data_IF_364716324406
#
_entry.id   IF_364716324406
#
_cell.length_a   1.000
_cell.length_b   1.000
_cell.length_c   1.000
_cell.angle_alpha   90.00
_cell.angle_beta   90.00
_cell.angle_gamma   90.00
#
_symmetry.space_group_name_H-M   'P 1'
#
loop_
_entity.id
_entity.type
_entity.pdbx_description
1 polymer ?
#
# COMPACT_ATOMS: atom_id res chain seq x y z
N UNK A 1 -33.63 -108.60 -2.31
CA UNK A 1 -33.23 -107.76 -2.37
C UNK A 1 -32.87 -106.66 -1.60
N UNK A 2 -33.72 -106.12 -0.56
CA UNK A 2 -33.44 -105.13 0.25
C UNK A 2 -31.85 -104.87 0.49
N UNK A 3 -30.61 -105.68 0.48
CA UNK A 3 -29.67 -105.74 1.07
C UNK A 3 -28.86 -105.04 -0.09
N UNK A 4 -29.26 -105.36 -1.51
CA UNK A 4 -28.92 -104.53 -2.75
C UNK A 4 -29.41 -103.04 -3.24
N UNK A 5 -30.82 -102.85 -2.25
CA UNK A 5 -31.04 -101.71 -2.25
C UNK A 5 -30.23 -100.62 -1.42
N UNK A 6 -29.45 -101.19 -0.23
CA UNK A 6 -29.11 -100.22 0.55
C UNK A 6 -27.34 -99.96 -0.03
N UNK A 7 -27.44 -101.21 -0.84
CA UNK A 7 -25.52 -100.80 -1.29
C UNK A 7 -25.67 -99.79 -3.01
N UNK A 8 -26.96 -100.10 -3.33
CA UNK A 8 -26.87 -99.19 -4.33
C UNK A 8 -26.62 -97.66 -3.84
N UNK A 9 -27.79 -97.21 -2.77
CA UNK A 9 -28.16 -96.07 -2.09
C UNK A 9 -26.50 -95.21 -1.42
N UNK A 10 -25.93 -96.30 -1.16
CA UNK A 10 -24.77 -95.88 -0.43
C UNK A 10 -23.59 -95.83 -1.60
N UNK A 11 -23.73 -96.34 -2.67
CA UNK A 11 -23.14 -95.79 -3.88
C UNK A 11 -23.27 -94.25 -4.18
N UNK A 12 -24.62 -94.22 -4.52
CA UNK A 12 -25.06 -93.66 -4.78
C UNK A 12 -24.71 -91.69 -4.37
N UNK A 13 -24.43 -92.11 -2.73
CA UNK A 13 -24.28 -91.44 -2.17
C UNK A 13 -22.72 -90.73 -1.74
N UNK A 14 -22.06 -91.79 -2.00
CA UNK A 14 -20.26 -91.42 -2.28
C UNK A 14 -20.45 -91.04 -3.48
N UNK A 15 -20.50 -91.47 -4.81
CA UNK A 15 -20.50 -90.73 -6.01
C UNK A 15 -20.77 -89.64 -5.93
N UNK A 16 -22.46 -89.17 -5.12
CA UNK A 16 -22.83 -87.69 -5.10
C UNK A 16 -21.93 -86.79 -4.67
N UNK A 17 -21.36 -87.19 -3.59
CA UNK A 17 -19.82 -86.38 -2.32
C UNK A 17 -18.95 -86.42 -2.88
N UNK A 18 -18.74 -87.26 -4.07
CA UNK A 18 -17.42 -87.07 -4.59
C UNK A 18 -17.71 -86.20 -6.20
N UNK A 19 -17.98 -86.59 -6.12
CA UNK A 19 -18.53 -85.09 -7.50
C UNK A 19 -18.63 -83.69 -7.00
N UNK A 20 -19.65 -83.62 -5.83
CA UNK A 20 -19.95 -82.42 -5.13
C UNK A 20 -18.38 -81.87 -4.67
N UNK A 21 -17.71 -82.53 -3.78
CA UNK A 21 -16.22 -82.58 -3.41
C UNK A 21 -15.34 -81.93 -5.14
N UNK A 22 -14.78 -83.13 -6.26
CA UNK A 22 -14.14 -82.59 -7.48
C UNK A 22 -14.96 -80.91 -7.50
N UNK A 23 -16.10 -80.61 -7.48
CA UNK A 23 -16.57 -79.25 -8.30
C UNK A 23 -16.23 -78.32 -7.24
N UNK A 24 -16.13 -78.53 -5.86
CA UNK A 24 -15.49 -77.61 -5.07
C UNK A 24 -14.14 -76.99 -5.46
N UNK A 25 -13.12 -78.27 -5.72
CA UNK A 25 -11.89 -78.14 -6.16
C UNK A 25 -11.43 -77.49 -7.72
N UNK A 26 -12.91 -77.80 -8.78
CA UNK A 26 -12.85 -76.81 -9.90
C UNK A 26 -12.86 -75.49 -9.83
N UNK A 27 -13.41 -75.26 -8.35
CA UNK A 27 -13.60 -73.55 -8.18
C UNK A 27 -12.46 -72.69 -7.77
N UNK A 28 -11.21 -73.56 -7.68
CA UNK A 28 -10.17 -72.96 -6.96
C UNK A 28 -9.22 -72.37 -7.87
N UNK A 29 -9.01 -71.12 -7.89
CA UNK A 29 -8.00 -71.06 -8.97
C UNK A 29 -7.18 -71.29 -8.51
N UNK A 30 -6.18 -71.50 -9.65
CA UNK A 30 -4.65 -71.78 -9.86
C UNK A 30 -3.74 -71.27 -8.77
N UNK A 31 -2.99 -71.97 -8.31
CA UNK A 31 -1.96 -71.54 -7.66
C UNK A 31 -1.25 -70.03 -8.21
N UNK A 32 -0.96 -70.05 -9.62
CA UNK A 32 -0.14 -68.98 -10.02
C UNK A 32 -0.94 -67.66 -10.11
N UNK A 33 -2.58 -67.52 -10.11
CA UNK A 33 -2.84 -66.33 -9.82
C UNK A 33 -3.67 -65.86 -8.56
N UNK A 34 -2.44 -64.76 -7.71
CA UNK A 34 -2.92 -64.17 -6.98
C UNK A 34 -3.57 -63.45 -7.05
N UNK A 35 -4.95 -63.15 -6.76
CA UNK A 35 -6.34 -62.67 -6.19
C UNK A 35 -5.75 -61.17 -5.25
N UNK A 36 -5.59 -60.19 -5.40
CA UNK A 36 -5.90 -58.91 -4.42
C UNK A 36 -6.37 -58.12 -4.51
N UNK A 37 -6.96 -57.64 -3.62
CA UNK A 37 -8.34 -56.27 -3.20
C UNK A 37 -7.36 -54.87 -3.61
N UNK A 38 -7.02 -54.62 -4.86
CA UNK A 38 -6.05 -53.83 -4.62
C UNK A 38 -7.35 -52.70 -5.16
N UNK A 39 -7.26 -51.44 -4.74
CA UNK A 39 -7.89 -50.40 -5.10
C UNK A 39 -7.21 -49.05 -5.59
N UNK A 40 -7.37 -49.00 -6.69
CA UNK A 40 -6.67 -48.15 -7.68
C UNK A 40 -6.74 -46.44 -7.18
N UNK A 41 -6.57 -45.91 -6.60
CA UNK A 41 -6.37 -44.44 -6.39
C UNK A 41 -5.64 -44.23 -7.20
N UNK A 42 -6.06 -43.05 -7.45
CA UNK A 42 -5.68 -41.92 -9.05
C UNK A 42 -5.52 -40.35 -7.43
N UNK A 43 -4.25 -39.95 -7.62
CA UNK A 43 -4.65 -38.46 -7.07
C UNK A 43 -5.06 -37.45 -7.79
N UNK A 44 -5.98 -36.83 -7.35
CA UNK A 44 -6.78 -35.84 -8.98
C UNK A 44 -6.17 -34.69 -7.60
N UNK A 45 -5.65 -33.99 -9.04
CA UNK A 45 -4.85 -32.61 -8.81
C UNK A 45 -5.95 -31.36 -9.31
N UNK A 46 -6.84 -30.86 -8.31
CA UNK A 46 -7.80 -29.59 -9.31
C UNK A 46 -6.74 -28.35 -9.15
N UNK A 47 -6.99 -27.82 -10.52
CA UNK A 47 -5.91 -26.91 -10.91
C UNK A 47 -7.15 -25.14 -11.15
N UNK A 48 -6.44 -24.62 -10.62
CA UNK A 48 -7.26 -23.51 -9.85
C UNK A 48 -6.52 -22.18 -10.09
N UNK A 49 -7.28 -20.60 -10.74
CA UNK A 49 -6.45 -19.80 -10.70
C UNK A 49 -5.97 -18.98 -9.34
N UNK A 50 -5.42 -18.18 -9.37
CA UNK A 50 -5.03 -17.46 -7.98
C UNK A 50 -5.79 -15.94 -7.89
N UNK A 51 -6.55 -15.94 -9.26
CA UNK A 51 -6.92 -14.47 -9.55
C UNK A 51 -8.29 -14.49 -10.57
N UNK A 52 -9.17 -14.17 -9.87
CA UNK A 52 -10.67 -14.29 -11.00
C UNK A 52 -10.63 -13.46 -12.31
N UNK A 53 -10.65 -14.35 -13.50
CA UNK A 53 -10.58 -13.57 -14.74
C UNK A 53 -11.32 -14.00 -15.94
N UNK A 54 -11.20 -13.58 -17.25
CA UNK A 54 -11.97 -14.03 -18.10
C UNK A 54 -11.51 -15.07 -18.85
N UNK A 55 -11.91 -16.47 -19.27
CA UNK A 55 -10.99 -17.33 -20.22
C UNK A 55 -11.21 -17.03 -21.74
N UNK A 56 -9.52 -16.38 -21.99
CA UNK A 56 -9.48 -15.93 -23.48
C UNK A 56 -9.15 -17.57 -24.31
N UNK A 57 -8.38 -18.41 -24.07
CA UNK A 57 -8.45 -19.48 -24.60
C UNK A 57 -7.94 -20.59 -23.48
N UNK A 58 -8.13 -22.01 -24.07
CA UNK A 58 -8.41 -22.89 -23.38
C UNK A 58 -7.54 -24.33 -24.46
N UNK A 59 -5.84 -24.83 -24.24
CA UNK A 59 -5.67 -25.29 -25.26
C UNK A 59 -5.41 -26.96 -25.34
N UNK A 60 -6.15 -27.09 -24.22
CA UNK A 60 -6.15 -28.90 -23.85
C UNK A 60 -7.49 -29.31 -23.44
N UNK A 61 -7.71 -30.40 -24.24
CA UNK A 61 -8.93 -30.95 -23.94
C UNK A 61 -9.07 -32.61 -23.18
N UNK A 62 -10.46 -32.69 -22.67
CA UNK A 62 -10.28 -33.71 -22.03
C UNK A 62 -9.59 -34.96 -22.56
N UNK A 63 -8.98 -35.80 -21.33
CA UNK A 63 -8.79 -37.10 -21.90
C UNK A 63 -6.89 -36.57 -22.65
N UNK A 64 -6.48 -35.31 -22.57
CA UNK A 64 -4.98 -34.98 -23.12
C UNK A 64 -3.68 -35.22 -21.87
N UNK A 65 -3.16 -35.99 -22.29
CA UNK A 65 -1.62 -35.94 -21.38
C UNK A 65 -0.89 -35.22 -21.46
N UNK A 66 -0.68 -34.08 -20.04
CA UNK A 66 -0.27 -32.72 -20.06
C UNK A 66 1.32 -33.15 -19.26
N UNK A 67 2.34 -32.42 -19.53
CA UNK A 67 3.64 -32.15 -19.00
C UNK A 67 3.70 -30.97 -17.87
N UNK A 68 4.70 -31.25 -17.47
CA UNK A 68 4.98 -30.35 -16.24
C UNK A 68 5.41 -28.99 -16.81
N UNK A 69 3.99 -28.27 -16.21
CA UNK A 69 4.37 -26.67 -16.91
C UNK A 69 3.86 -25.86 -18.14
N UNK A 70 3.29 -27.07 -18.34
CA UNK A 70 2.33 -27.04 -19.47
C UNK A 70 0.90 -25.83 -19.34
N UNK A 71 0.94 -24.74 -20.45
CA UNK A 71 0.04 -23.81 -20.29
C UNK A 71 -1.20 -24.45 -20.98
N UNK A 72 -2.06 -24.73 -19.39
CA UNK A 72 -3.77 -25.51 -19.80
C UNK A 72 -4.91 -24.29 -20.08
N UNK A 73 -4.86 -23.35 -19.37
CA UNK A 73 -5.58 -22.01 -19.60
C UNK A 73 -5.04 -21.03 -20.23
N UNK A 74 -5.22 -19.63 -20.80
CA UNK A 74 -5.17 -18.00 -20.67
C UNK A 74 -5.78 -17.86 -20.79
N UNK A 75 -5.83 -16.49 -19.63
CA UNK A 75 -6.93 -15.78 -19.01
C UNK A 75 -7.02 -14.11 -19.25
N UNK A 76 -8.16 -13.83 -19.99
CA UNK A 76 -8.21 -12.26 -20.20
C UNK A 76 -7.41 -11.16 -19.25
N UNK A 77 -6.65 -11.07 -19.62
CA UNK A 77 -6.19 -9.82 -18.42
C UNK A 77 -6.08 -8.03 -18.64
N UNK A 78 -7.28 -7.84 -19.23
CA UNK A 78 -8.02 -6.37 -19.79
C UNK A 78 -8.50 -6.15 -18.69
N UNK A 79 -9.01 -6.60 -17.69
CA UNK A 79 -9.56 -5.63 -16.59
C UNK A 79 -8.71 -5.22 -15.26
N UNK A 80 -7.60 -6.51 -15.10
CA UNK A 80 -5.93 -6.53 -14.45
C UNK A 80 -5.67 -5.49 -15.26
N UNK A 81 -5.34 -5.54 -16.39
CA UNK A 81 -4.45 -3.86 -16.90
C UNK A 81 -4.73 -2.58 -16.72
N UNK A 82 -5.87 -2.68 -16.85
CA UNK A 82 -7.12 -1.54 -16.78
C UNK A 82 -7.19 -1.04 -15.05
N UNK A 83 -6.87 -1.86 -14.15
CA UNK A 83 -6.63 -1.84 -12.77
C UNK A 83 -5.44 -1.42 -12.59
N UNK A 84 -4.35 -1.91 -12.81
CA UNK A 84 -2.62 -1.09 -13.41
C UNK A 84 -2.62 0.00 -13.59
N UNK A 85 -3.16 0.17 -14.52
CA UNK A 85 -3.12 1.69 -15.31
C UNK A 85 -3.61 2.51 -14.62
N UNK A 86 -4.98 2.48 -14.02
CA UNK A 86 -5.81 3.11 -12.98
C UNK A 86 -5.12 3.68 -11.54
N UNK A 87 -4.37 2.52 -11.08
CA UNK A 87 -3.40 2.75 -9.78
C UNK A 87 -1.96 3.51 -10.61
N UNK A 88 -1.80 3.23 -11.44
CA UNK A 88 -0.35 4.14 -12.06
C UNK A 88 -1.00 5.46 -11.69
N UNK A 89 -2.19 5.44 -12.93
CA UNK A 89 -2.20 7.01 -12.37
C UNK A 89 -2.76 7.57 -11.29
N UNK A 90 -3.22 6.98 -10.42
CA UNK A 90 -3.42 7.86 -9.00
C UNK A 90 -2.31 7.70 -8.88
N UNK A 91 -1.04 7.02 -8.45
CA UNK A 91 0.08 7.60 -8.10
C UNK A 91 0.55 8.53 -8.37
N UNK A 92 1.00 8.55 -9.58
CA UNK A 92 1.00 9.64 -10.38
C UNK A 92 0.65 10.97 -10.01
N UNK A 93 -0.96 11.21 -10.01
CA UNK A 93 -1.50 12.56 -9.28
C UNK A 93 -1.17 12.59 -7.79
N UNK A 94 -0.74 11.88 -7.49
CA UNK A 94 -0.29 11.45 -5.87
C UNK A 94 0.38 12.47 -5.97
N UNK A 95 1.97 12.27 -6.89
CA UNK A 95 3.67 12.47 -6.80
C UNK A 95 2.90 14.38 -7.24
N UNK A 96 2.25 14.40 -8.28
CA UNK A 96 2.26 15.82 -8.59
C UNK A 96 1.57 16.76 -7.66
N UNK A 97 1.08 15.98 -6.54
CA UNK A 97 0.09 16.83 -5.37
C UNK A 97 1.58 17.37 -4.68
N UNK A 98 2.13 16.20 -4.37
CA UNK A 98 3.74 16.59 -3.83
C UNK A 98 4.32 17.50 -4.37
N UNK A 99 5.03 17.62 -5.30
CA UNK A 99 5.60 18.56 -6.28
C UNK A 99 4.22 20.00 -6.02
N UNK A 100 3.56 20.12 -5.87
CA UNK A 100 2.75 21.78 -5.68
C UNK A 100 2.95 21.93 -4.82
N UNK A 101 2.59 20.68 -3.60
CA UNK A 101 2.99 21.50 -2.13
C UNK A 101 4.15 21.29 -2.01
N UNK A 102 5.43 21.35 -2.20
CA UNK A 102 7.02 21.91 -2.51
C UNK A 102 6.96 22.98 -3.12
N UNK A 103 6.02 23.25 -3.97
CA UNK A 103 6.51 24.29 -4.89
C UNK A 103 5.83 25.68 -3.91
N UNK A 104 4.53 25.21 -2.91
CA UNK A 104 3.96 26.13 -2.29
C UNK A 104 4.55 26.12 -1.06
N UNK A 105 5.38 25.23 -0.36
CA UNK A 105 6.46 25.37 0.62
C UNK A 105 7.50 26.64 0.64
N UNK A 106 8.26 26.31 -0.96
CA UNK A 106 9.00 27.81 -1.42
C UNK A 106 8.59 28.55 -1.58
N UNK A 107 7.04 28.82 -2.01
CA UNK A 107 6.94 30.42 -1.92
C UNK A 107 6.52 31.09 -0.94
N UNK A 108 6.09 30.22 0.17
CA UNK A 108 5.74 30.89 1.75
C UNK A 108 7.24 30.99 2.46
N UNK A 109 8.35 30.20 1.89
CA UNK A 109 9.38 30.69 2.51
C UNK A 109 10.18 31.89 2.10
N UNK A 110 10.01 31.97 0.74
CA UNK A 110 10.01 33.56 0.18
C UNK A 110 9.24 34.91 1.11
N UNK A 111 8.04 34.55 1.02
CA UNK A 111 7.42 35.94 1.90
C UNK A 111 8.51 35.50 3.41
N UNK A 112 8.20 34.18 3.99
CA UNK A 112 9.07 34.62 5.22
C UNK A 112 10.28 35.56 4.92
N UNK A 113 11.14 35.26 4.41
CA UNK A 113 12.50 36.21 3.74
C UNK A 113 12.02 37.25 3.45
N UNK A 114 11.25 37.89 2.69
CA UNK A 114 10.46 39.17 2.84
C UNK A 114 10.47 40.12 4.01
N UNK A 115 9.95 39.31 4.75
CA UNK A 115 9.23 39.86 6.41
C UNK A 115 10.94 39.52 7.03
N UNK A 116 11.87 39.31 6.89
CA UNK A 116 13.23 39.30 7.79
C UNK A 116 14.05 40.56 7.08
N UNK A 117 13.80 40.30 5.61
CA UNK A 117 14.47 41.90 4.80
C UNK A 117 13.43 43.39 5.44
N UNK A 118 12.52 42.85 5.79
CA UNK A 118 11.64 44.51 6.22
C UNK A 118 11.91 44.59 7.96
N UNK A 119 12.28 43.54 8.52
CA UNK A 119 12.79 43.39 9.75
C UNK A 119 13.97 44.22 10.40
N UNK A 120 15.07 43.85 8.91
CA UNK A 120 16.14 44.21 8.82
C UNK A 120 16.38 46.13 8.88
N UNK A 121 15.48 46.33 7.88
CA UNK A 121 14.96 47.81 7.20
C UNK A 121 14.95 48.54 8.29
N UNK A 122 13.71 48.36 9.35
CA UNK A 122 13.24 48.76 10.82
C UNK A 122 14.18 48.96 11.47
N UNK A 123 14.91 47.66 11.87
CA UNK A 123 15.82 47.81 12.80
C UNK A 123 16.69 48.63 12.29
N UNK A 124 17.27 48.98 11.44
CA UNK A 124 18.18 50.35 10.90
C UNK A 124 17.49 51.88 11.60
N UNK A 125 16.27 52.06 10.66
CA UNK A 125 15.59 52.84 11.42
C UNK A 125 15.29 52.65 12.45
N UNK A 126 15.23 52.09 13.07
CA UNK A 126 15.14 52.23 14.73
C UNK A 126 16.31 52.62 15.27
N UNK A 127 17.45 52.16 15.34
CA UNK A 127 18.94 52.40 15.43
C UNK A 127 19.12 53.86 15.26
N UNK A 128 18.28 54.48 13.55
CA UNK A 128 18.62 55.91 13.57
C UNK A 128 17.99 57.11 14.49
N UNK A 129 16.71 56.22 14.73
CA UNK A 129 15.68 57.45 15.34
C UNK A 129 16.14 57.12 17.50
N UNK A 130 17.14 56.07 17.87
CA UNK A 130 17.38 56.00 18.71
C UNK A 130 18.89 57.08 18.91
N UNK A 131 19.95 56.86 18.19
CA UNK A 131 20.74 58.02 18.06
C UNK A 131 19.92 59.56 18.37
N UNK A 132 19.13 59.59 17.21
CA UNK A 132 18.45 60.86 17.45
C UNK A 132 18.40 61.25 18.60
N UNK A 133 17.09 59.82 19.47
CA UNK A 133 17.24 60.37 21.10
C UNK A 133 18.19 60.62 22.27
N UNK A 134 18.93 59.90 21.54
CA UNK A 134 20.13 59.63 22.57
C UNK A 134 21.06 61.32 22.74
N UNK A 135 20.99 61.57 21.26
CA UNK A 135 21.90 63.03 21.00
C UNK A 135 20.94 64.10 21.50
N UNK A 136 19.22 64.06 21.51
CA UNK A 136 18.16 65.04 21.77
C UNK A 136 18.45 65.21 23.53
N UNK A 137 18.37 63.78 24.21
CA UNK A 137 18.61 64.02 25.41
C UNK A 137 20.16 64.61 26.03
N UNK A 138 20.95 64.50 25.22
CA UNK A 138 22.25 65.18 25.87
C UNK A 138 21.65 66.71 25.59
N UNK A 139 21.39 67.16 24.51
CA UNK A 139 21.11 68.75 23.98
C UNK A 139 19.90 68.78 25.19
N UNK A 140 19.06 68.23 25.51
CA UNK A 140 18.38 68.97 26.61
C UNK A 140 18.53 68.83 27.76
N UNK A 141 19.66 67.91 28.34
CA UNK A 141 20.51 68.70 29.35
C UNK A 141 20.94 69.27 29.46
N UNK A 142 21.88 70.01 28.56
CA UNK A 142 22.51 71.28 28.44
C UNK A 142 21.63 72.41 27.96
N UNK A 143 20.30 72.15 28.14
CA UNK A 143 19.63 73.03 27.65
C UNK A 143 19.59 74.14 26.17
N UNK A 144 19.64 73.21 25.13
CA UNK A 144 20.39 73.20 23.98
C UNK A 144 18.82 73.44 22.91
N UNK A 145 18.12 72.55 23.63
CA UNK A 145 16.84 72.01 22.88
C UNK A 145 15.65 72.51 24.02
N UNK A 146 14.12 72.44 23.11
CA UNK A 146 13.06 72.41 24.22
C UNK A 146 12.00 71.38 23.97
N UNK A 147 11.26 71.23 25.98
CA UNK A 147 10.58 70.14 25.69
C UNK A 147 10.09 69.33 24.72
N UNK A 148 9.58 70.25 23.90
CA UNK A 148 8.64 69.46 22.36
C UNK A 148 9.33 69.25 21.48
N UNK A 149 10.74 69.33 20.97
CA UNK A 149 11.52 68.99 20.59
C UNK A 149 12.15 67.51 20.55
N UNK A 150 12.63 67.60 22.08
CA UNK A 150 12.71 66.18 22.88
C UNK A 150 11.24 65.04 22.60
N UNK A 151 10.48 65.28 23.05
CA UNK A 151 9.20 64.81 23.23
C UNK A 151 8.80 64.23 21.83
N UNK A 152 8.87 64.98 20.49
CA UNK A 152 9.12 64.85 19.40
C UNK A 152 9.98 63.43 18.81
N UNK A 153 11.75 63.60 19.30
CA UNK A 153 12.26 62.57 19.08
C UNK A 153 12.18 61.40 20.06
N UNK A 154 11.66 61.53 21.30
CA UNK A 154 10.75 60.12 21.86
C UNK A 154 9.82 59.57 21.12
N UNK A 155 8.41 60.71 20.76
CA UNK A 155 7.85 59.93 19.61
C UNK A 155 8.12 59.15 18.56
N UNK A 156 9.40 59.72 17.61
CA UNK A 156 9.64 59.10 16.29
C UNK A 156 10.42 57.98 16.82
N UNK A 157 11.11 57.80 17.79
CA UNK A 157 11.76 56.36 18.29
C UNK A 157 10.26 55.94 18.29
N UNK A 158 9.44 55.76 19.59
CA UNK A 158 8.37 54.69 19.89
C UNK A 158 8.13 54.22 18.66
N UNK A 159 7.88 55.35 17.64
CA UNK A 159 6.86 54.87 16.05
C UNK A 159 7.83 53.84 15.77
N UNK A 160 9.03 53.98 15.56
CA UNK A 160 10.54 53.35 14.53
C UNK A 160 10.43 51.91 16.17
N UNK A 161 9.74 51.97 16.90
CA UNK A 161 9.70 50.42 17.71
C UNK A 161 8.34 49.78 17.60
N UNK A 162 7.47 50.54 17.27
CA UNK A 162 6.18 49.87 16.94
C UNK A 162 6.18 48.83 15.82
N UNK A 163 7.25 50.01 14.50
CA UNK A 163 7.41 49.41 13.50
C UNK A 163 8.02 47.93 13.16
N UNK A 164 8.97 47.86 13.98
CA UNK A 164 10.15 46.54 13.99
C UNK A 164 8.79 45.71 14.65
N UNK A 165 8.20 45.81 15.65
CA UNK A 165 7.15 44.91 16.43
C UNK A 165 6.53 44.45 15.43
N UNK A 166 5.56 45.47 14.69
CA UNK A 166 4.67 45.15 13.43
C UNK A 166 4.93 43.56 12.79
N UNK A 167 6.71 44.37 12.44
CA UNK A 167 7.21 43.44 10.87
C UNK A 167 7.14 42.06 11.80
N UNK A 168 7.89 42.04 13.14
CA UNK A 168 8.23 40.68 13.60
C UNK A 168 6.85 39.86 13.47
N UNK A 169 5.82 40.39 14.32
CA UNK A 169 4.87 40.06 14.29
C UNK A 169 4.03 39.45 12.72
N UNK A 170 4.40 40.15 11.81
CA UNK A 170 4.16 39.49 10.16
C UNK A 170 5.37 38.41 10.22
N UNK A 171 6.47 38.51 10.59
CA UNK A 171 7.21 37.18 10.07
C UNK A 171 6.56 35.69 10.82
N UNK A 172 6.35 36.08 12.31
CA UNK A 172 5.73 34.68 13.08
C UNK A 172 4.10 34.32 12.34
N UNK A 173 3.37 35.20 11.74
CA UNK A 173 2.10 34.66 10.32
C UNK A 173 3.23 33.79 9.74
N UNK A 174 3.81 34.76 8.70
CA UNK A 174 4.47 34.27 7.56
C UNK A 174 5.08 33.22 7.92
N UNK A 175 5.93 32.50 9.19
CA UNK A 175 6.06 31.57 9.41
C UNK A 175 5.46 30.02 10.05
N UNK A 176 4.35 30.74 10.38
CA UNK A 176 2.53 30.04 10.99
C UNK A 176 2.33 28.99 9.62
N UNK A 177 2.11 30.29 8.44
CA UNK A 177 1.64 29.67 6.99
C UNK A 177 2.64 28.62 6.73
N UNK A 178 4.12 28.81 6.62
CA UNK A 178 4.82 27.62 6.12
C UNK A 178 4.55 26.30 6.96
N UNK A 179 4.47 26.50 8.07
CA UNK A 179 4.35 24.92 9.11
C UNK A 179 3.24 24.48 8.66
N UNK A 180 1.87 25.09 8.18
CA UNK A 180 0.59 24.92 7.37
C UNK A 180 0.70 24.33 6.22
N UNK A 181 1.63 24.65 5.30
CA UNK A 181 2.17 24.46 4.27
C UNK A 181 2.86 22.81 4.01
N UNK A 182 3.72 23.18 5.12
CA UNK A 182 4.43 21.74 5.38
C UNK A 182 3.86 20.28 5.99
N UNK A 183 2.80 20.59 7.00
CA UNK A 183 1.76 19.63 6.84
C UNK A 183 0.60 18.69 5.94
N UNK A 184 0.31 19.93 5.02
CA UNK A 184 -0.23 19.49 3.81
C UNK A 184 0.58 19.01 2.67
N UNK A 185 2.21 18.83 2.97
CA UNK A 185 3.00 18.63 2.43
C UNK A 185 3.37 16.99 2.84
N UNK A 186 3.75 17.07 4.20
CA UNK A 186 2.88 15.09 4.88
C UNK A 186 2.25 14.42 4.00
N UNK A 187 0.86 15.12 4.38
CA UNK A 187 -0.45 15.05 4.39
C UNK A 187 -0.43 14.23 2.74
N UNK A 188 -0.11 14.90 1.76
CA UNK A 188 0.28 14.53 0.38
C UNK A 188 1.21 13.50 0.07
N UNK A 189 2.34 13.14 0.53
CA UNK A 189 3.44 12.32 0.69
C UNK A 189 3.20 10.47 1.54
N UNK A 190 2.05 11.24 2.51
CA UNK A 190 1.27 9.84 3.31
C UNK A 190 0.35 9.41 1.77
N UNK A 191 -0.38 10.31 1.06
CA UNK A 191 -1.40 9.96 0.13
C UNK A 191 -0.41 8.99 -1.07
N UNK A 192 0.93 9.75 -1.43
CA UNK A 192 1.47 8.83 -2.30
C UNK A 192 1.45 7.44 -1.68
N UNK A 193 2.06 7.23 -0.39
CA UNK A 193 2.21 5.83 -0.01
C UNK A 193 1.22 4.77 -0.11
N UNK A 194 -0.09 5.38 0.35
CA UNK A 194 -1.20 4.61 0.17
C UNK A 194 -1.40 4.58 -1.25
N UNK A 195 -1.09 5.77 -2.36
CA UNK A 195 -1.58 5.05 -3.72
C UNK A 195 -0.70 3.79 -4.22
N UNK A 196 0.87 4.19 -4.08
CA UNK A 196 2.01 2.92 -4.07
C UNK A 196 1.49 1.24 -3.66
N UNK A 197 0.99 1.43 -2.32
CA UNK A 197 0.68 0.26 -1.30
C UNK A 197 -0.76 -0.21 -2.14
N UNK A 198 -1.68 0.54 -2.85
CA UNK A 198 -2.83 -0.18 -3.80
C UNK A 198 -1.96 -0.61 -5.17
N UNK A 199 -0.99 -0.43 -5.44
CA UNK A 199 -0.63 -0.45 -7.21
C UNK A 199 0.35 -2.07 -6.67
N UNK A 200 0.75 -2.18 -5.48
CA UNK A 200 1.97 -3.40 -5.08
C UNK A 200 0.65 -4.83 -4.61
N UNK A 201 -0.46 -4.28 -4.80
CA UNK A 201 -1.31 -5.29 -4.29
C UNK A 201 -2.13 -5.87 -5.86
#
# INVERSE_FOLDING_TARGET
MRKLAYLLLVVALAAGGWWAWRQQEAAALPDYIATSNGRLEMNRIDVATLYPGRIKAVHVNEGDEVAKDTVLVELASDQSAGQLAAARAATEGAEDTVQRAQAGIKQTKQTVARAEAEIAAYRQQQKVAKLELDNARQMRRDNLISASEYSKREADYQRAVASVKAAEAARAEAQAAVAQVEAQAKEAVAGVRRAKAIADT
#
